data_IF_732901715814
#
_entry.id   IF_732901715814
#
_cell.length_a   1.000
_cell.length_b   1.000
_cell.length_c   1.000
_cell.angle_alpha   90.00
_cell.angle_beta   90.00
_cell.angle_gamma   90.00
#
_symmetry.space_group_name_H-M   'P 1'
#
loop_
_entity.id
_entity.type
_entity.pdbx_description
1 polymer ?
#
# COMPACT_ATOMS: atom_id res chain seq x y z
N UNK A 1 1.91 -3.82 14.77
CA UNK A 1 3.19 -3.70 14.21
C UNK A 1 3.79 -4.92 14.35
N UNK A 2 4.78 -4.95 13.00
CA UNK A 2 5.43 -6.41 12.42
C UNK A 2 7.02 -6.40 13.12
N UNK A 3 7.65 -5.88 12.93
CA UNK A 3 8.98 -5.06 13.38
C UNK A 3 9.47 -4.10 13.49
N UNK A 4 10.22 -3.27 14.52
CA UNK A 4 10.84 -2.41 14.94
C UNK A 4 9.26 -1.33 14.71
N UNK A 5 8.21 -1.31 15.51
CA UNK A 5 7.03 -0.46 14.80
C UNK A 5 7.09 -0.48 13.50
N UNK A 6 7.25 -0.64 12.50
CA UNK A 6 7.09 -0.99 11.28
C UNK A 6 5.88 -1.56 10.78
N UNK A 7 4.80 -1.27 9.78
CA UNK A 7 3.54 -1.74 9.40
C UNK A 7 4.20 -2.56 8.43
N UNK A 8 3.42 -3.38 8.16
CA UNK A 8 3.75 -4.31 6.55
C UNK A 8 3.22 -3.76 5.51
N UNK A 9 3.07 -2.59 5.65
CA UNK A 9 2.41 -1.58 4.11
C UNK A 9 4.12 -0.82 4.27
N UNK A 10 4.45 -0.26 5.20
CA UNK A 10 5.72 0.62 5.27
C UNK A 10 6.77 -0.53 4.55
N UNK A 11 6.93 -1.58 5.24
CA UNK A 11 8.05 -2.75 4.77
C UNK A 11 7.71 -2.87 3.10
N UNK A 12 6.78 -3.26 2.48
CA UNK A 12 6.75 -3.38 1.47
C UNK A 12 6.96 -2.15 0.62
N UNK A 13 6.88 -0.87 0.79
CA UNK A 13 7.01 0.27 0.21
C UNK A 13 8.51 0.53 0.27
N UNK A 14 8.96 0.15 1.63
CA UNK A 14 10.47 0.61 1.40
C UNK A 14 11.21 -0.71 1.02
N UNK A 15 10.59 -1.79 0.20
CA UNK A 15 11.36 -2.96 -0.43
C UNK A 15 11.26 -2.80 -2.05
N UNK A 16 9.76 -2.07 -2.11
CA UNK A 16 9.76 -1.79 -3.56
C UNK A 16 10.78 -0.46 -3.82
N UNK A 17 10.56 0.69 -2.81
CA UNK A 17 11.86 1.53 -3.64
C UNK A 17 13.24 1.12 -3.51
N UNK A 18 13.72 0.11 -2.59
CA UNK A 18 15.03 -0.22 -3.12
C UNK A 18 14.90 -0.70 -4.44
N UNK A 19 14.04 -1.46 -4.61
CA UNK A 19 14.33 -1.89 -5.90
C UNK A 19 14.12 -0.85 -7.19
N UNK A 20 13.48 0.11 -6.96
CA UNK A 20 13.57 1.08 -7.90
C UNK A 20 15.15 1.91 -7.91
N UNK A 21 15.72 2.26 -6.82
CA UNK A 21 17.02 2.77 -6.63
C UNK A 21 17.97 1.51 -7.00
N UNK A 22 17.37 0.74 -6.88
CA UNK A 22 19.04 -0.84 -7.41
C UNK A 22 19.18 -0.91 -8.67
N UNK A 23 17.69 -0.68 -9.57
CA UNK A 23 17.66 -1.25 -10.74
C UNK A 23 17.21 -0.27 -11.42
N UNK A 24 17.32 1.28 -11.25
CA UNK A 24 16.34 2.15 -12.25
C UNK A 24 15.38 2.03 -12.65
N UNK A 25 14.57 1.40 -12.13
CA UNK A 25 13.05 0.74 -12.46
C UNK A 25 11.88 1.88 -12.14
N UNK A 26 10.42 1.54 -12.47
CA UNK A 26 9.30 2.38 -12.50
C UNK A 26 8.30 1.62 -11.77
N UNK A 27 8.07 0.55 -10.80
CA UNK A 27 7.32 -0.42 -10.38
C UNK A 27 5.74 0.27 -9.48
N UNK A 28 5.32 0.19 -9.90
CA UNK A 28 3.79 0.32 -9.19
C UNK A 28 3.67 -0.08 -7.82
N UNK A 29 2.97 0.11 -7.00
CA UNK A 29 2.66 -1.02 -5.83
C UNK A 29 0.77 -0.64 -5.99
N UNK A 30 0.57 -1.64 -6.09
CA UNK A 30 -1.30 -1.74 -5.87
C UNK A 30 -2.03 -2.27 -4.52
N UNK A 31 -2.51 -1.39 -3.75
CA UNK A 31 -3.41 -1.73 -2.87
C UNK A 31 -4.45 -2.05 -2.99
N UNK A 32 -5.42 -3.54 -2.63
CA UNK A 32 -6.52 -3.97 -2.97
C UNK A 32 -7.82 -3.68 -1.62
N UNK A 33 -7.89 -2.83 -1.50
CA UNK A 33 -8.98 -2.83 -0.53
C UNK A 33 -10.05 -3.22 0.04
N UNK A 34 -10.76 -3.82 0.76
CA UNK A 34 -11.79 -4.32 1.42
C UNK A 34 -12.70 -2.62 1.36
N UNK A 35 -14.31 -2.82 1.25
CA UNK A 35 -15.23 -2.04 2.09
C UNK A 35 -14.86 -1.34 3.72
N UNK A 36 -14.41 -1.97 4.09
CA UNK A 36 -14.08 -1.96 5.77
C UNK A 36 -12.68 -1.12 5.82
N UNK A 37 -11.63 -1.29 5.30
CA UNK A 37 -10.73 -1.01 5.05
C UNK A 37 -9.76 0.13 4.30
N UNK A 38 -10.84 0.77 3.19
CA UNK A 38 -10.62 1.80 2.26
C UNK A 38 -10.03 2.87 2.70
N UNK A 39 -11.33 4.13 3.65
CA UNK A 39 -10.95 5.10 4.81
C UNK A 39 -9.42 5.33 4.96
N UNK A 40 -8.86 3.80 6.17
CA UNK A 40 -7.97 4.00 7.33
C UNK A 40 -6.34 3.50 5.51
N UNK A 41 -6.72 2.74 4.90
CA UNK A 41 -5.57 3.01 3.90
C UNK A 41 -5.18 4.87 3.66
N UNK A 42 -6.81 5.31 3.04
CA UNK A 42 -6.52 6.38 2.28
C UNK A 42 -5.72 7.57 3.44
N UNK A 43 -5.88 7.64 4.63
CA UNK A 43 -5.66 8.16 5.83
C UNK A 43 -3.77 8.46 5.65
N UNK A 44 -3.41 6.76 5.59
CA UNK A 44 -2.14 6.82 5.68
C UNK A 44 -1.20 6.51 4.47
N UNK A 45 -1.66 6.66 3.52
CA UNK A 45 -1.06 7.06 1.95
C UNK A 45 -0.28 8.32 1.86
N UNK A 46 -0.49 9.28 2.37
CA UNK A 46 0.22 10.44 2.36
C UNK A 46 1.48 10.54 3.03
N UNK A 47 1.53 9.70 3.73
CA UNK A 47 2.80 9.55 4.86
C UNK A 47 3.90 8.53 3.57
N UNK A 48 3.47 8.18 2.32
CA UNK A 48 4.72 7.75 1.54
C UNK A 48 4.40 8.99 0.41
N UNK A 49 4.11 10.34 0.28
CA UNK A 49 4.44 11.21 -0.84
C UNK A 49 5.86 11.44 -0.02
N UNK A 50 6.39 11.79 -1.58
CA UNK A 50 8.08 12.00 -1.59
C UNK A 50 8.66 11.00 -1.87
N UNK A 51 8.41 9.49 -1.78
CA UNK A 51 8.61 9.06 -2.26
C UNK A 51 9.29 8.73 -3.44
N UNK A 52 10.27 8.03 -4.35
CA UNK A 52 9.96 7.32 -5.65
C UNK A 52 9.33 6.29 -6.01
N UNK A 53 8.43 6.06 -5.64
CA UNK A 53 6.90 4.93 -5.70
C UNK A 53 5.72 5.47 -6.47
N UNK A 54 4.90 4.45 -6.87
CA UNK A 54 3.16 5.02 -7.74
C UNK A 54 2.73 4.13 -7.01
N UNK A 55 1.74 4.67 -5.58
CA UNK A 55 1.04 3.71 -5.27
C UNK A 55 -0.21 3.89 -5.75
N UNK A 56 -1.24 2.77 -6.19
CA UNK A 56 -2.28 2.83 -6.77
C UNK A 56 -3.68 2.05 -5.57
N UNK A 57 -4.52 2.73 -5.70
CA UNK A 57 -5.56 1.86 -4.26
C UNK A 57 -6.98 1.61 -5.25
N UNK A 58 -7.20 0.56 -4.93
CA UNK A 58 -8.96 0.00 -5.41
C UNK A 58 -9.51 -0.78 -4.54
N UNK A 59 -10.86 -0.13 -4.41
CA UNK A 59 -12.01 -0.95 -3.53
C UNK A 59 -12.26 -2.34 -3.77
N UNK A 60 -12.43 -3.43 -3.49
CA UNK A 60 -12.73 -5.00 -3.89
C UNK A 60 -14.62 -4.30 -3.47
N UNK A 61 -15.47 -5.30 -4.70
CA UNK A 61 -16.80 -5.71 -4.36
C UNK A 61 -16.97 -6.12 -3.42
N UNK A 62 -18.41 -5.38 -2.31
CA UNK A 62 -18.73 -6.04 -1.95
C UNK A 62 -20.22 -6.90 -1.88
N UNK A 63 -20.10 -8.23 -1.84
CA UNK A 63 -21.61 -8.95 -1.96
C UNK A 63 -22.08 -9.09 -0.66
N UNK A 64 -23.40 -9.35 -0.66
CA UNK A 64 -24.25 -9.79 0.13
C UNK A 64 -23.84 -10.80 1.23
N UNK A 65 -23.87 -10.80 2.28
CA UNK A 65 -24.15 -12.30 3.23
C UNK A 65 -25.40 -12.31 2.81
N UNK A 66 -25.43 -14.02 2.71
CA UNK A 66 -26.24 -15.24 2.74
C UNK A 66 -26.72 -15.63 4.22
N UNK A 67 -27.77 -15.55 5.00
CA UNK A 67 -27.84 -16.26 5.98
C UNK A 67 -28.90 -17.64 5.64
#
# INVERSE_FOLDING_TARGET
>A
PVRNELTFLYLTVQQIELLIKSYDADVPLFLMNSFNSDDDTHKVLPYYRGLRIKIYNFNLSGYPRLN
#
